data_IF_171559967594
#
_entry.id   IF_171559967594
#
_cell.length_a   1.000
_cell.length_b   1.000
_cell.length_c   1.000
_cell.angle_alpha   90.00
_cell.angle_beta   90.00
_cell.angle_gamma   90.00
#
_symmetry.space_group_name_H-M   'P 1'
#
loop_
_entity.id
_entity.type
_entity.pdbx_description
1 polymer ?
#
# COMPACT_ATOMS: atom_id res chain seq x y z
N UNK A 1 10.44 -5.65 0.34
CA UNK A 1 8.62 -5.42 -0.15
C UNK A 1 8.90 -4.29 -1.29
N UNK A 2 9.93 -3.67 -1.61
CA UNK A 2 9.94 -2.58 -2.64
C UNK A 2 11.95 -3.25 -3.10
N UNK A 3 12.67 -2.47 -1.95
CA UNK A 3 14.16 -2.67 -2.50
C UNK A 3 14.95 -3.92 -1.68
N UNK A 4 14.19 -4.61 -0.79
CA UNK A 4 14.63 -6.20 -0.02
C UNK A 4 14.84 -5.62 1.47
N UNK A 5 15.24 -4.31 1.47
CA UNK A 5 15.96 -3.18 2.71
C UNK A 5 15.18 -1.91 3.25
N UNK A 6 15.79 -2.06 4.73
CA UNK A 6 14.87 -0.53 5.26
C UNK A 6 15.76 0.75 4.52
N UNK A 7 15.00 1.85 4.47
CA UNK A 7 15.95 3.13 4.15
C UNK A 7 16.78 3.41 4.46
N UNK A 8 16.79 3.25 5.84
CA UNK A 8 18.03 3.82 6.72
C UNK A 8 19.13 1.89 7.03
N UNK A 9 18.80 1.12 6.27
CA UNK A 9 19.25 -0.26 6.66
C UNK A 9 20.59 -0.26 6.53
N UNK A 10 21.49 0.76 5.52
CA UNK A 10 23.13 0.83 5.32
C UNK A 10 23.26 1.76 6.28
N UNK A 11 22.77 2.11 7.49
CA UNK A 11 23.37 3.16 8.52
C UNK A 11 23.71 2.62 9.95
N UNK A 12 25.10 2.39 10.19
CA UNK A 12 25.48 1.75 11.39
C UNK A 12 24.40 2.37 12.44
N UNK A 13 24.10 1.55 13.56
CA UNK A 13 22.87 1.60 14.68
C UNK A 13 23.07 3.01 15.15
N UNK A 14 24.05 3.30 15.76
CA UNK A 14 24.02 4.59 16.55
C UNK A 14 24.26 6.18 15.72
N UNK A 15 24.71 6.19 14.24
CA UNK A 15 24.17 6.86 13.58
C UNK A 15 22.65 6.97 12.79
N UNK A 16 22.16 6.20 12.74
CA UNK A 16 20.97 5.82 12.48
C UNK A 16 19.73 6.48 12.72
N UNK A 17 19.90 6.92 13.96
CA UNK A 17 18.97 8.15 14.65
C UNK A 17 18.74 9.32 14.24
N UNK A 18 20.04 9.55 14.10
CA UNK A 18 20.63 11.17 13.61
C UNK A 18 20.15 11.23 12.02
N UNK A 19 20.60 10.51 11.59
CA UNK A 19 20.05 10.54 9.80
C UNK A 19 18.16 9.89 9.54
N UNK A 20 17.75 9.56 10.57
CA UNK A 20 16.06 9.35 10.36
C UNK A 20 15.54 10.94 10.97
N UNK A 21 16.06 11.70 11.81
CA UNK A 21 15.56 12.73 12.20
C UNK A 21 16.51 14.21 11.48
N UNK A 22 17.29 13.93 10.73
CA UNK A 22 17.73 15.23 10.06
C UNK A 22 16.93 15.31 8.62
N UNK A 23 16.12 16.37 8.72
CA UNK A 23 15.29 17.22 7.66
C UNK A 23 15.82 16.92 6.56
N UNK A 24 17.45 16.88 6.28
CA UNK A 24 18.53 16.88 4.79
C UNK A 24 18.51 16.24 4.54
N UNK A 25 18.46 15.09 5.63
CA UNK A 25 18.69 13.42 5.29
C UNK A 25 18.28 13.28 4.01
N UNK A 26 18.65 12.73 2.72
CA UNK A 26 18.49 12.06 1.23
C UNK A 26 18.17 10.59 1.51
N UNK A 27 16.89 9.95 1.50
CA UNK A 27 16.51 8.65 1.32
C UNK A 27 17.11 7.87 -0.11
N UNK A 28 18.01 7.15 -0.37
CA UNK A 28 18.23 6.84 -1.84
C UNK A 28 17.15 5.85 -1.72
N UNK A 29 16.67 6.08 -3.44
CA UNK A 29 15.98 5.25 -4.11
C UNK A 29 16.37 4.59 -5.33
N UNK A 30 17.33 3.79 -5.54
CA UNK A 30 17.69 3.25 -6.14
C UNK A 30 16.91 3.28 -7.68
N UNK A 31 17.46 3.06 -9.00
CA UNK A 31 16.65 2.56 -9.93
C UNK A 31 15.68 1.27 -10.05
N UNK A 32 13.89 1.41 -10.39
CA UNK A 32 13.37 0.17 -9.79
C UNK A 32 12.63 0.20 -11.37
N UNK A 33 13.10 0.24 -12.52
CA UNK A 33 12.17 -0.06 -13.81
C UNK A 33 11.21 -1.07 -13.93
N UNK A 34 11.14 -2.55 -13.49
CA UNK A 34 10.67 -3.22 -13.28
C UNK A 34 9.34 -3.24 -12.69
N UNK A 35 9.29 -2.01 -11.23
CA UNK A 35 8.21 -1.83 -10.88
C UNK A 35 7.43 -0.33 -11.01
N UNK A 36 5.88 -0.62 -11.14
CA UNK A 36 5.25 0.54 -11.47
C UNK A 36 5.46 1.93 -10.87
N UNK A 37 5.84 3.03 -11.79
CA UNK A 37 5.94 4.33 -11.21
C UNK A 37 5.13 4.92 -10.08
N UNK A 38 4.07 5.03 -10.32
CA UNK A 38 2.95 5.03 -9.00
C UNK A 38 3.74 4.05 -7.98
N UNK A 39 3.62 3.12 -7.51
CA UNK A 39 4.38 2.37 -6.53
C UNK A 39 5.65 3.56 -5.73
N UNK A 40 6.64 3.93 -6.68
CA UNK A 40 7.96 4.57 -6.01
C UNK A 40 7.54 5.59 -5.74
N UNK A 41 6.58 6.77 -6.69
CA UNK A 41 5.97 7.44 -6.36
C UNK A 41 5.11 7.64 -5.18
N UNK A 42 4.56 6.68 -4.14
CA UNK A 42 3.89 6.72 -3.43
C UNK A 42 4.80 5.84 -1.90
N UNK A 43 5.50 5.38 -2.35
CA UNK A 43 6.55 5.03 -1.18
C UNK A 43 7.32 6.13 -1.09
N UNK A 44 7.74 6.84 -1.87
CA UNK A 44 8.31 8.45 -1.75
C UNK A 44 7.45 9.16 -0.65
N UNK A 45 6.04 9.37 -0.79
CA UNK A 45 5.39 10.08 -0.23
C UNK A 45 4.92 10.03 1.29
N UNK A 46 5.35 8.70 1.62
CA UNK A 46 5.07 7.93 2.66
C UNK A 46 6.20 8.54 3.83
N UNK A 47 7.11 8.39 3.32
CA UNK A 47 8.96 9.40 3.64
C UNK A 47 8.73 10.22 3.74
N UNK A 48 7.94 10.97 3.86
CA UNK A 48 8.33 12.27 3.83
C UNK A 48 8.37 12.74 4.85
N UNK A 49 9.82 13.47 5.65
CA UNK A 49 9.95 13.51 6.56
C UNK A 49 8.99 14.74 7.69
N UNK A 50 8.46 15.29 6.87
CA UNK A 50 7.19 15.95 8.22
C UNK A 50 6.05 15.14 8.13
N UNK A 51 5.46 14.74 9.44
CA UNK A 51 4.20 13.49 9.08
C UNK A 51 3.27 14.20 8.48
N UNK A 52 2.61 15.37 8.99
CA UNK A 52 1.71 16.16 8.66
C UNK A 52 1.56 16.56 6.88
N UNK A 53 2.73 16.19 6.32
CA UNK A 53 2.54 16.38 5.05
C UNK A 53 2.75 14.84 3.91
N UNK A 54 2.87 13.89 5.15
CA UNK A 54 2.41 12.37 4.80
C UNK A 54 1.15 12.14 4.28
N UNK A 55 0.97 10.78 3.31
CA UNK A 55 -0.59 10.53 3.10
C UNK A 55 -1.43 10.20 4.35
N UNK A 56 -2.57 10.36 4.42
CA UNK A 56 -3.03 9.52 5.11
C UNK A 56 -3.42 8.14 4.46
N UNK A 57 -3.97 7.39 5.38
CA UNK A 57 -4.95 6.05 4.76
C UNK A 57 -5.99 6.00 3.35
N UNK A 58 -6.49 6.91 3.56
CA UNK A 58 -7.80 7.81 3.12
C UNK A 58 -7.00 7.93 1.90
N UNK A 59 -6.19 8.74 1.53
CA UNK A 59 -5.65 8.89 0.55
C UNK A 59 -4.21 8.23 -0.75
N UNK A 60 -3.78 7.04 0.37
CA UNK A 60 -3.23 6.29 -0.20
C UNK A 60 -4.07 5.17 -1.13
N UNK A 61 -5.16 4.99 -0.23
CA UNK A 61 -6.24 4.06 -1.53
C UNK A 61 -7.01 4.66 -2.38
N UNK A 62 -6.88 5.56 -2.72
CA UNK A 62 -7.29 7.18 -3.74
C UNK A 62 -5.97 6.53 -5.16
N UNK A 63 -4.96 6.01 -4.83
CA UNK A 63 -3.71 5.81 -5.83
C UNK A 63 -4.25 4.38 -6.40
N UNK A 64 -4.44 4.72 -7.96
CA UNK A 64 -5.28 3.50 -9.06
C UNK A 64 -4.51 2.00 -8.48
N UNK A 65 -2.92 2.25 -8.78
CA UNK A 65 -2.02 0.96 -8.25
C UNK A 65 -2.22 0.36 -7.46
N UNK A 66 -2.77 0.73 -6.04
CA UNK A 66 -2.94 0.24 -4.63
C UNK A 66 -4.49 -0.39 -4.31
N UNK A 67 -5.36 0.18 -5.79
CA UNK A 67 -6.83 -0.42 -5.81
C UNK A 67 -6.52 -1.66 -6.33
N UNK A 68 -7.61 -3.13 -5.65
CA UNK A 68 -7.59 -3.98 -5.65
C UNK A 68 -8.29 -4.12 -7.06
N UNK A 69 -7.83 -4.90 -7.76
CA UNK A 69 -8.65 -5.06 -9.36
C UNK A 69 -9.79 -5.56 -8.64
N UNK A 70 -11.08 -4.30 -9.75
CA UNK A 70 -12.39 -4.92 -8.56
C UNK A 70 -12.87 -6.29 -9.65
N UNK A 71 -13.24 -7.06 -8.73
CA UNK A 71 -13.08 -8.38 -9.19
C UNK A 71 -14.91 -8.60 -9.04
N UNK A 72 -15.44 -9.36 -9.46
CA UNK A 72 -16.70 -10.23 -8.78
C UNK A 72 -15.89 -11.25 -7.60
N UNK A 73 -16.53 -11.30 -6.32
CA UNK A 73 -16.34 -12.47 -5.50
C UNK A 73 -16.17 -14.15 -6.17
N UNK A 74 -15.45 -14.87 -5.82
CA UNK A 74 -15.22 -15.87 -6.67
C UNK A 74 -16.47 -16.64 -6.40
N UNK A 75 -17.24 -17.37 -7.35
CA UNK A 75 -18.21 -18.46 -7.33
C UNK A 75 -18.18 -19.27 -6.68
N UNK A 76 -17.01 -20.13 -6.06
CA UNK A 76 -16.86 -20.90 -5.30
C UNK A 76 -17.08 -20.46 -3.57
N UNK A 77 -16.74 -19.19 -3.45
CA UNK A 77 -16.77 -18.17 -2.39
C UNK A 77 -18.37 -17.82 -2.14
N UNK A 78 -18.94 -17.17 -3.52
CA UNK A 78 -20.37 -16.71 -3.50
C UNK A 78 -21.43 -18.40 -3.20
N UNK A 79 -20.94 -19.47 -3.61
CA UNK A 79 -22.04 -20.96 -2.90
C UNK A 79 -21.39 -20.98 -1.69
N UNK A 80 -20.24 -21.13 -0.84
CA UNK A 80 -20.11 -21.28 0.67
C UNK A 80 -21.04 -20.57 1.25
N UNK A 81 -21.32 -19.13 0.78
CA UNK A 81 -22.25 -18.27 1.59
C UNK A 81 -23.48 -18.48 1.45
N UNK A 82 -24.31 -18.34 0.22
CA UNK A 82 -25.16 -18.92 0.33
C UNK A 82 -26.05 -19.61 1.03
N UNK A 83 -25.35 -20.63 1.89
CA UNK A 83 -25.97 -21.22 3.04
C UNK A 83 -26.20 -20.71 4.26
N UNK A 84 -25.27 -19.63 4.56
CA UNK A 84 -25.95 -18.68 5.50
C UNK A 84 -25.86 -17.32 5.63
N UNK A 85 -26.55 -16.83 4.44
CA UNK A 85 -27.11 -15.58 4.24
C UNK A 85 -28.80 -15.25 3.80
N UNK A 86 -29.10 -14.13 3.90
CA UNK A 86 -30.79 -14.35 3.17
C UNK A 86 -30.71 -14.16 1.32
N UNK A 87 -31.64 -14.86 1.12
CA UNK A 87 -31.62 -14.13 -0.53
C UNK A 87 -31.33 -12.46 -1.11
N UNK A 88 -31.79 -11.61 -0.01
CA UNK A 88 -31.37 -10.44 -0.32
C UNK A 88 -29.85 -10.40 -0.45
N UNK A 89 -29.08 -10.90 1.01
CA UNK A 89 -27.73 -10.63 1.13
C UNK A 89 -27.07 -11.39 -0.31
N UNK A 90 -27.43 -12.23 -0.44
CA UNK A 90 -26.95 -12.90 -1.48
C UNK A 90 -26.51 -12.50 -2.70
N UNK A 91 -27.80 -11.59 -3.57
CA UNK A 91 -28.18 -10.89 -4.24
C UNK A 91 -26.97 -9.45 -4.12
N UNK A 92 -26.65 -8.96 -3.34
CA UNK A 92 -26.00 -8.09 -2.38
C UNK A 92 -24.60 -8.56 -2.70
N UNK A 93 -24.41 -9.42 -2.74
CA UNK A 93 -22.80 -9.90 -2.74
C UNK A 93 -22.68 -10.38 -4.03
N UNK A 94 -23.44 -10.96 -5.13
CA UNK A 94 -22.87 -11.43 -6.47
C UNK A 94 -23.24 -9.84 -7.06
N UNK A 95 -23.49 -8.81 -6.81
CA UNK A 95 -23.23 -7.32 -7.64
C UNK A 95 -21.57 -6.94 -6.19
N UNK A 96 -21.22 -7.34 -5.55
CA UNK A 96 -20.09 -6.72 -5.29
C UNK A 96 -18.80 -6.88 -6.24
N UNK A 97 -18.02 -5.75 -5.93
CA UNK A 97 -17.06 -5.60 -6.90
C UNK A 97 -16.01 -5.77 -5.31
N UNK A 98 -14.69 -6.37 -5.74
CA UNK A 98 -13.72 -6.64 -4.32
C UNK A 98 -12.52 -6.03 -4.87
#
# INVERSE_FOLDING_TARGET
MVYGRTPFGHIPNLAKLTAILDPNHRIDYPPAEHLPQSLISTLKWCLTYNARSRPSVRELLSVRHLQPAQAPLPDSLLQRLRQHVTPEEYSLLQRAQI
#
